data_IF_415245059856
#
_entry.id   IF_415245059856
#
_cell.length_a   1.000
_cell.length_b   1.000
_cell.length_c   1.000
_cell.angle_alpha   90.00
_cell.angle_beta   90.00
_cell.angle_gamma   90.00
#
_symmetry.space_group_name_H-M   'P 1'
#
loop_
_entity.id
_entity.type
_entity.pdbx_description
1 polymer ?
#
# COMPACT_ATOMS: atom_id res chain seq x y z
N UNK A 1 -4.25 -39.77 0.20
CA UNK A 1 -4.25 -41.16 0.38
C UNK A 1 -3.06 -41.71 -0.45
N UNK A 2 -3.13 -41.51 -1.91
CA UNK A 2 -1.95 -42.60 -2.22
C UNK A 2 -0.18 -42.85 -1.89
N UNK A 3 0.11 -41.66 -1.34
CA UNK A 3 1.41 -41.34 -0.67
C UNK A 3 1.75 -42.29 0.60
N UNK A 4 0.26 -42.36 1.07
CA UNK A 4 0.31 -42.93 2.59
C UNK A 4 0.36 -44.68 2.91
N UNK A 5 -0.22 -45.37 1.18
CA UNK A 5 -0.15 -46.13 0.94
C UNK A 5 0.91 -46.62 0.51
N UNK A 6 1.80 -46.08 -0.49
CA UNK A 6 3.34 -46.30 -1.05
C UNK A 6 3.85 -46.12 0.55
N UNK A 7 3.73 -45.19 1.22
CA UNK A 7 4.93 -45.14 2.89
C UNK A 7 4.70 -46.42 3.49
N UNK A 8 3.75 -47.19 3.47
CA UNK A 8 3.22 -48.44 4.46
C UNK A 8 3.82 -49.70 3.58
N UNK A 9 3.51 -49.79 2.13
CA UNK A 9 4.17 -50.48 1.54
C UNK A 9 6.01 -50.30 1.39
N UNK A 10 6.62 -49.66 1.61
CA UNK A 10 7.84 -49.36 1.62
C UNK A 10 8.33 -50.07 3.04
N UNK A 11 7.51 -49.33 4.48
CA UNK A 11 7.76 -49.86 5.34
C UNK A 11 7.99 -51.22 5.46
N UNK A 12 6.92 -51.93 5.13
CA UNK A 12 6.69 -53.23 4.97
C UNK A 12 7.76 -53.74 4.53
N UNK A 13 8.38 -53.51 3.10
CA UNK A 13 9.08 -54.10 2.42
C UNK A 13 10.79 -53.59 2.72
N UNK A 14 10.91 -52.85 3.84
CA UNK A 14 12.27 -52.72 4.62
C UNK A 14 11.99 -53.68 5.92
N UNK A 15 11.17 -53.64 6.38
CA UNK A 15 10.93 -54.66 7.59
C UNK A 15 11.76 -55.03 8.92
N UNK A 16 12.38 -53.48 8.74
CA UNK A 16 13.17 -52.81 10.07
C UNK A 16 12.87 -51.94 10.64
N UNK A 17 11.85 -51.55 11.57
CA UNK A 17 10.76 -50.66 12.38
C UNK A 17 11.74 -49.55 12.78
N UNK A 18 13.45 -49.82 12.54
CA UNK A 18 14.09 -49.16 13.43
C UNK A 18 14.74 -48.07 12.34
N UNK A 19 14.74 -48.39 10.85
CA UNK A 19 15.31 -47.71 9.54
C UNK A 19 13.92 -46.66 8.77
N UNK A 20 12.64 -47.54 8.82
CA UNK A 20 11.67 -46.87 8.39
C UNK A 20 10.09 -47.57 8.70
N UNK A 21 9.58 -46.73 9.97
CA UNK A 21 8.46 -46.84 10.79
C UNK A 21 7.21 -46.59 9.48
N UNK A 22 5.92 -47.66 9.99
CA UNK A 22 4.79 -47.17 9.11
C UNK A 22 3.95 -45.77 9.26
N UNK A 23 2.95 -45.15 8.71
CA UNK A 23 2.25 -44.01 8.41
C UNK A 23 1.24 -44.64 10.16
N UNK A 24 0.79 -46.12 10.47
CA UNK A 24 -0.20 -46.21 11.14
C UNK A 24 0.70 -46.03 12.35
N UNK A 25 1.66 -47.09 12.86
CA UNK A 25 2.68 -47.10 13.32
C UNK A 25 2.97 -45.55 14.24
N UNK A 26 3.21 -44.63 13.46
CA UNK A 26 3.37 -43.28 13.58
C UNK A 26 2.09 -42.64 14.25
N UNK A 27 0.89 -42.99 13.63
CA UNK A 27 0.20 -42.37 14.45
C UNK A 27 -0.75 -42.74 15.69
N UNK A 28 -0.66 -44.19 15.82
CA UNK A 28 -0.23 -44.45 17.07
C UNK A 28 0.29 -44.17 18.41
N UNK A 29 1.63 -43.82 17.90
CA UNK A 29 2.80 -42.77 18.62
C UNK A 29 2.09 -40.96 18.52
N UNK A 30 1.70 -40.91 17.88
CA UNK A 30 1.01 -39.39 17.66
C UNK A 30 -0.44 -39.08 18.49
N UNK A 31 -0.74 -40.34 18.66
CA UNK A 31 -2.22 -40.44 19.91
C UNK A 31 -1.77 -40.56 20.93
N UNK A 32 -0.93 -41.28 21.18
CA UNK A 32 -0.48 -41.54 23.10
C UNK A 32 0.26 -40.32 23.57
N UNK A 33 0.71 -39.39 22.15
CA UNK A 33 1.54 -38.33 23.00
C UNK A 33 0.35 -37.05 23.12
N UNK A 34 -0.58 -37.12 22.06
CA UNK A 34 -1.82 -36.49 22.63
C UNK A 34 -2.61 -36.89 24.05
N UNK A 35 -2.68 -38.13 24.23
CA UNK A 35 -3.51 -38.49 25.35
C UNK A 35 -2.06 -38.08 26.74
N UNK A 36 -0.86 -38.33 26.81
CA UNK A 36 -0.25 -37.79 27.76
C UNK A 36 -0.63 -35.99 28.04
N UNK A 37 -0.81 -35.36 27.34
CA UNK A 37 -1.05 -34.02 27.67
C UNK A 37 0.09 -32.95 27.67
N UNK A 38 1.36 -33.84 27.35
CA UNK A 38 2.75 -33.37 27.33
C UNK A 38 2.77 -32.34 26.03
N UNK A 39 2.15 -32.93 25.03
CA UNK A 39 1.90 -32.34 23.26
C UNK A 39 1.54 -30.82 23.43
N UNK A 40 0.87 -30.34 24.10
CA UNK A 40 0.34 -29.29 24.43
C UNK A 40 1.06 -28.01 24.46
N UNK A 41 1.67 -28.49 26.22
CA UNK A 41 2.42 -27.28 26.62
C UNK A 41 3.81 -27.26 25.74
N UNK A 42 4.45 -28.90 25.16
CA UNK A 42 5.81 -28.42 24.11
C UNK A 42 4.93 -27.71 22.97
N UNK A 43 4.14 -28.16 22.19
CA UNK A 43 4.13 -27.21 20.97
C UNK A 43 3.73 -25.81 21.27
N UNK A 44 2.93 -25.16 22.32
CA UNK A 44 2.68 -24.12 22.90
C UNK A 44 4.34 -22.62 22.94
N UNK A 45 4.76 -23.58 23.97
CA UNK A 45 6.37 -23.04 24.26
C UNK A 45 7.42 -22.76 22.56
N UNK A 46 7.14 -23.87 21.80
CA UNK A 46 7.80 -23.56 20.72
C UNK A 46 6.77 -22.62 19.74
N UNK A 47 6.39 -23.03 19.31
CA UNK A 47 4.82 -22.11 19.30
C UNK A 47 5.08 -20.75 19.57
N UNK A 48 5.13 -20.04 20.50
CA UNK A 48 5.43 -18.51 21.01
C UNK A 48 6.72 -18.38 20.45
N UNK A 49 7.91 -19.04 21.16
CA UNK A 49 9.29 -18.60 20.11
C UNK A 49 9.08 -18.56 18.96
N UNK A 50 8.78 -19.53 18.19
CA UNK A 50 8.64 -19.15 16.44
C UNK A 50 7.84 -17.74 15.93
N UNK A 51 6.78 -17.90 16.64
CA UNK A 51 5.57 -16.69 16.16
C UNK A 51 6.26 -15.28 16.71
N UNK A 52 6.74 -15.29 18.22
CA UNK A 52 7.15 -14.21 18.12
C UNK A 52 8.32 -13.88 17.16
N UNK A 53 9.30 -14.43 17.04
CA UNK A 53 10.40 -14.61 16.23
C UNK A 53 9.96 -13.68 14.96
N UNK A 54 8.54 -14.87 14.11
CA UNK A 54 8.46 -13.76 12.93
C UNK A 54 7.89 -13.06 12.82
N UNK A 55 6.84 -12.76 14.06
CA UNK A 55 5.80 -11.46 14.44
C UNK A 55 6.94 -10.18 14.50
N UNK A 56 8.41 -10.28 14.96
CA UNK A 56 9.23 -9.05 14.89
C UNK A 56 10.20 -9.15 13.72
N UNK A 57 10.61 -10.19 12.84
CA UNK A 57 11.39 -10.20 11.18
C UNK A 57 10.03 -9.47 10.57
N UNK A 58 8.52 -9.37 10.71
CA UNK A 58 8.24 -8.87 10.02
C UNK A 58 7.97 -7.44 10.25
N UNK A 59 7.24 -7.15 11.19
CA UNK A 59 7.49 -5.47 11.91
C UNK A 59 8.81 -4.53 11.44
N UNK A 60 10.54 -5.35 11.71
CA UNK A 60 11.46 -4.94 11.46
C UNK A 60 11.88 -4.56 10.31
N UNK A 61 11.49 -5.72 9.24
CA UNK A 61 11.46 -5.74 7.82
C UNK A 61 10.58 -4.43 7.25
N UNK A 62 9.11 -4.47 7.71
CA UNK A 62 8.68 -3.10 7.10
C UNK A 62 9.08 -2.11 7.61
N UNK A 63 9.59 -1.67 8.66
CA UNK A 63 10.17 -0.37 9.46
C UNK A 63 10.96 -0.21 8.32
N UNK A 64 12.15 -1.19 8.39
CA UNK A 64 13.50 -0.89 7.25
C UNK A 64 13.00 -0.75 6.05
N UNK A 65 12.41 -1.66 5.32
CA UNK A 65 11.79 -1.62 4.20
C UNK A 65 11.17 0.48 4.01
N UNK A 66 10.20 0.71 4.41
CA UNK A 66 9.94 1.95 4.39
C UNK A 66 11.10 3.01 4.71
N UNK A 67 12.08 3.10 5.97
CA UNK A 67 12.65 3.91 6.45
C UNK A 67 13.87 3.86 4.45
N UNK A 68 14.26 2.67 4.01
CA UNK A 68 14.83 2.56 2.92
C UNK A 68 14.50 3.05 1.89
N UNK A 69 13.19 3.01 1.63
CA UNK A 69 12.39 3.70 0.24
C UNK A 69 12.59 5.27 0.46
N UNK A 70 12.40 5.95 1.70
CA UNK A 70 12.42 7.14 1.98
C UNK A 70 13.92 7.79 1.95
N UNK A 71 15.03 6.62 2.23
CA UNK A 71 16.13 7.25 1.90
C UNK A 71 17.38 6.07 1.56
N UNK A 72 17.72 6.20 0.41
CA UNK A 72 18.50 5.57 -0.64
C UNK A 72 19.81 5.18 -0.07
N UNK A 73 20.22 6.24 0.80
CA UNK A 73 21.39 5.78 1.77
C UNK A 73 21.22 4.60 2.95
N UNK A 74 19.93 4.42 3.07
CA UNK A 74 19.98 3.39 4.01
C UNK A 74 19.78 2.01 3.32
N UNK A 75 19.18 1.99 2.63
CA UNK A 75 18.62 1.01 1.37
C UNK A 75 20.43 0.39 1.27
N UNK A 76 21.08 1.44 0.41
CA UNK A 76 22.95 0.99 0.09
C UNK A 76 23.16 0.13 1.28
N UNK A 77 23.30 0.58 2.76
CA UNK A 77 24.13 0.12 3.50
C UNK A 77 23.41 -1.36 4.03
N UNK A 78 22.29 -1.39 3.86
CA UNK A 78 21.39 -2.76 4.36
C UNK A 78 21.11 -3.70 3.64
N UNK A 79 21.17 -3.52 2.30
CA UNK A 79 21.13 -4.52 0.92
C UNK A 79 22.42 -5.49 0.94
N UNK A 80 23.50 -5.36 1.31
CA UNK A 80 25.04 -5.96 1.21
C UNK A 80 24.52 -7.07 2.68
N UNK A 81 24.39 -6.26 3.93
CA UNK A 81 24.14 -6.96 5.09
C UNK A 81 22.78 -8.46 4.78
N UNK A 82 22.00 -7.66 4.35
CA UNK A 82 20.65 -9.14 4.22
C UNK A 82 20.50 -9.89 2.87
N UNK A 83 21.68 -9.76 2.14
CA UNK A 83 22.07 -11.03 1.19
C UNK A 83 23.28 -11.07 1.62
N UNK A 84 24.20 -11.34 2.58
CA UNK A 84 25.17 -12.15 3.54
C UNK A 84 23.97 -12.96 4.76
N UNK A 85 23.17 -12.16 5.28
CA UNK A 85 22.48 -13.02 5.99
C UNK A 85 21.57 -14.13 5.20
N UNK A 86 20.38 -13.65 4.31
CA UNK A 86 19.80 -14.70 3.19
C UNK A 86 20.80 -15.42 2.79
N UNK A 87 21.62 -15.60 2.73
CA UNK A 87 23.06 -16.48 1.99
C UNK A 87 23.85 -17.73 2.90
N UNK A 88 23.78 -17.28 4.35
CA UNK A 88 24.44 -17.69 5.44
C UNK A 88 23.64 -19.17 5.37
N UNK A 89 24.47 -19.95 5.44
CA UNK A 89 23.64 -22.00 5.85
C UNK A 89 23.05 -21.32 7.78
N UNK A 90 21.68 -21.94 7.96
CA UNK A 90 20.75 -21.85 8.92
C UNK A 90 21.64 -22.58 10.30
N UNK A 91 22.12 -23.74 10.17
CA UNK A 91 22.86 -24.65 10.96
C UNK A 91 24.35 -23.37 11.29
N UNK A 92 24.75 -22.41 10.81
CA UNK A 92 26.18 -21.83 11.18
C UNK A 92 25.18 -20.21 11.81
N UNK A 93 24.14 -19.86 11.88
CA UNK A 93 23.67 -19.23 12.06
C UNK A 93 23.38 -19.17 13.18
N UNK A 94 22.74 -20.23 13.70
CA UNK A 94 22.01 -21.22 14.81
C UNK A 94 23.19 -21.34 15.87
N UNK A 95 24.46 -21.81 15.48
CA UNK A 95 25.64 -22.05 16.30
C UNK A 95 25.85 -20.68 17.04
N UNK A 96 26.07 -19.85 16.34
CA UNK A 96 26.66 -18.30 16.52
C UNK A 96 25.64 -17.68 17.68
N UNK A 97 24.61 -17.88 17.11
CA UNK A 97 23.02 -17.00 18.41
C UNK A 97 23.30 -17.96 19.72
N UNK A 98 23.67 -19.52 19.74
CA UNK A 98 23.84 -19.96 20.52
C UNK A 98 24.65 -19.62 21.54
N UNK A 99 26.20 -18.79 21.50
CA UNK A 99 27.17 -18.74 21.81
C UNK A 99 26.81 -17.24 22.21
N UNK A 100 26.28 -16.26 21.59
CA UNK A 100 25.89 -15.20 21.57
C UNK A 100 24.74 -14.82 22.99
N UNK A 101 23.43 -15.40 22.87
CA UNK A 101 22.06 -15.40 23.57
C UNK A 101 21.78 -16.85 24.45
N UNK A 102 22.41 -17.82 24.44
CA UNK A 102 21.93 -18.89 24.85
C UNK A 102 20.73 -19.93 24.17
N UNK A 103 20.70 -21.17 24.83
CA UNK A 103 19.37 -21.43 24.71
C UNK A 103 17.76 -21.01 24.37
N UNK A 104 17.50 -20.41 25.55
CA UNK A 104 16.29 -20.03 24.90
C UNK A 104 15.73 -19.10 24.15
N UNK A 105 16.80 -18.51 23.34
CA UNK A 105 16.42 -17.56 22.42
C UNK A 105 16.78 -17.79 21.22
N UNK A 106 17.38 -18.46 21.08
CA UNK A 106 18.21 -19.20 19.33
C UNK A 106 16.90 -19.25 18.57
N UNK A 107 15.86 -19.73 18.69
CA UNK A 107 14.43 -19.82 17.58
C UNK A 107 14.18 -18.79 17.58
N UNK A 108 13.79 -17.99 18.20
CA UNK A 108 12.84 -16.40 18.06
C UNK A 108 14.37 -15.56 17.07
N UNK A 109 15.48 -15.74 17.69
CA UNK A 109 16.68 -14.91 17.10
C UNK A 109 16.63 -15.54 15.13
N UNK A 110 16.45 -16.37 15.53
CA UNK A 110 17.28 -17.54 13.65
C UNK A 110 16.45 -17.10 13.28
N UNK A 111 14.84 -17.30 13.63
CA UNK A 111 13.81 -16.96 12.80
C UNK A 111 13.32 -15.52 12.48
N UNK A 112 13.92 -14.82 13.53
CA UNK A 112 14.24 -13.47 12.90
C UNK A 112 14.96 -13.19 11.46
N UNK A 113 16.17 -13.38 11.85
CA UNK A 113 17.03 -13.27 10.77
C UNK A 113 17.03 -14.02 9.64
N UNK A 114 16.39 -14.79 9.83
CA UNK A 114 15.54 -15.56 8.64
C UNK A 114 14.82 -14.89 7.45
N UNK A 115 13.94 -14.63 8.61
CA UNK A 115 12.75 -14.10 7.58
C UNK A 115 12.71 -12.68 6.79
N UNK A 116 13.54 -12.06 7.76
CA UNK A 116 13.53 -10.46 8.00
C UNK A 116 14.02 -10.00 6.03
N UNK A 117 14.66 -10.67 5.57
CA UNK A 117 15.52 -10.35 3.87
C UNK A 117 14.53 -10.55 3.47
N UNK A 118 13.79 -11.92 3.03
CA UNK A 118 12.43 -12.39 2.63
C UNK A 118 11.64 -11.00 2.33
N UNK A 119 11.17 -10.94 3.77
CA UNK A 119 10.00 -10.07 3.76
C UNK A 119 10.40 -8.35 3.38
N UNK A 120 11.61 -8.49 3.97
CA UNK A 120 12.25 -6.66 3.82
C UNK A 120 11.98 -6.68 2.02
N UNK A 121 12.71 -7.21 1.37
CA UNK A 121 12.49 -7.13 -0.10
C UNK A 121 11.48 -7.25 -0.22
N UNK A 122 10.46 -8.22 0.01
CA UNK A 122 8.87 -7.93 -1.33
C UNK A 122 8.23 -6.57 -0.83
N UNK A 123 8.56 -6.35 0.81
CA UNK A 123 8.38 -4.78 1.31
C UNK A 123 8.62 -3.79 0.59
N UNK A 124 9.57 -3.95 0.54
CA UNK A 124 10.39 -2.59 -0.06
C UNK A 124 10.33 -2.07 -1.60
N UNK A 125 10.09 -3.23 -2.62
CA UNK A 125 9.79 -3.78 -3.85
C UNK A 125 7.97 -2.92 -3.70
N UNK A 126 7.28 -3.77 -3.02
CA UNK A 126 5.81 -2.80 -2.68
C UNK A 126 5.99 -1.51 -2.53
N UNK A 127 6.67 -0.79 -2.23
CA UNK A 127 6.79 0.42 -1.98
C UNK A 127 7.52 1.23 -2.92
N UNK A 128 7.99 0.64 -3.85
CA UNK A 128 8.85 0.97 -5.36
C UNK A 128 7.15 1.43 -6.20
N UNK A 129 6.42 0.07 -6.07
CA UNK A 129 5.31 0.17 -7.01
C UNK A 129 4.08 1.39 -6.73
N UNK A 130 4.47 1.57 -5.71
CA UNK A 130 3.48 2.59 -5.52
C UNK A 130 3.74 4.10 -6.34
N UNK A 131 2.28 4.26 -6.80
CA UNK A 131 2.28 5.52 -7.57
C UNK A 131 2.46 6.98 -7.28
N UNK A 132 3.49 7.49 -7.55
CA UNK A 132 3.94 8.73 -7.32
C UNK A 132 2.89 10.15 -7.15
N UNK A 133 1.91 9.66 -8.03
CA UNK A 133 0.78 10.57 -8.79
C UNK A 133 -0.18 10.90 -7.24
N UNK A 134 -0.82 9.65 -7.45
CA UNK A 134 -1.65 9.03 -6.29
C UNK A 134 -1.40 9.55 -4.88
N UNK A 135 0.34 9.27 -4.17
CA UNK A 135 0.43 10.12 -3.40
C UNK A 135 0.25 11.32 -3.01
N UNK A 136 1.13 12.05 -4.53
CA UNK A 136 1.42 13.80 -4.54
C UNK A 136 -0.58 14.20 -4.39
N UNK A 137 -1.18 13.27 -5.27
CA UNK A 137 -2.86 13.63 -4.78
C UNK A 137 -3.25 13.93 -3.71
N UNK A 138 -3.53 12.46 -2.98
CA UNK A 138 -3.77 12.50 -1.78
C UNK A 138 -3.18 13.36 -0.39
N UNK A 139 -1.84 14.13 -0.79
CA UNK A 139 -1.09 15.05 -0.04
C UNK A 139 -1.85 16.34 -0.33
N UNK A 140 -1.86 16.69 -1.47
CA UNK A 140 -2.95 18.27 -2.20
C UNK A 140 -4.31 17.92 -1.55
N UNK A 141 -5.07 16.90 -1.20
CA UNK A 141 -6.53 16.80 -0.57
C UNK A 141 -5.65 16.87 1.01
N UNK A 142 -4.78 16.75 1.34
CA UNK A 142 -4.45 16.99 2.76
C UNK A 142 -5.43 16.05 3.82
N UNK A 143 -5.13 14.74 2.89
CA UNK A 143 -5.41 13.32 3.69
C UNK A 143 -4.11 12.89 4.40
N UNK A 144 -4.40 13.04 6.05
CA UNK A 144 -2.79 12.51 6.74
C UNK A 144 -2.60 11.26 6.75
N UNK A 145 -1.10 11.09 7.36
CA UNK A 145 -0.20 10.03 7.17
C UNK A 145 -0.74 8.69 7.38
N UNK A 146 -1.77 8.58 8.18
CA UNK A 146 -2.20 7.33 9.21
C UNK A 146 -3.57 6.85 7.72
N UNK A 147 -4.86 7.30 7.48
CA UNK A 147 -5.15 7.85 5.98
C UNK A 147 -4.85 6.97 4.72
N UNK A 148 -3.65 8.10 4.49
CA UNK A 148 -3.11 7.58 3.23
C UNK A 148 -2.22 6.06 3.44
N UNK A 149 -1.95 5.22 4.49
CA UNK A 149 -1.11 4.39 4.51
C UNK A 149 -2.34 3.64 4.86
N UNK A 150 -3.82 3.61 5.59
CA UNK A 150 -4.48 2.41 5.53
C UNK A 150 -5.53 2.19 4.45
N UNK A 151 -5.36 3.64 3.92
CA UNK A 151 -6.85 3.47 2.32
C UNK A 151 -6.09 3.34 0.93
N UNK A 152 -4.49 3.11 1.13
CA UNK A 152 -3.80 3.39 -0.31
C UNK A 152 -2.62 2.30 0.30
N UNK A 153 -1.32 2.55 1.14
CA UNK A 153 0.10 2.26 0.87
C UNK A 153 -0.15 0.70 1.13
N UNK A 154 -0.89 0.61 2.58
CA UNK A 154 -1.39 -0.97 3.28
C UNK A 154 -1.90 -1.99 1.98
N UNK A 155 -3.10 -1.57 1.49
CA UNK A 155 -3.53 -2.42 0.52
C UNK A 155 -2.76 -2.67 -0.69
N UNK A 156 -2.02 -1.82 -1.13
CA UNK A 156 -0.95 -1.78 -2.29
C UNK A 156 0.36 -2.48 -1.94
N UNK A 157 0.67 -2.67 -0.60
CA UNK A 157 1.74 -3.72 -0.20
C UNK A 157 1.09 -5.37 -0.09
N UNK A 158 -0.05 -5.72 0.03
CA UNK A 158 -0.95 -6.68 0.25
C UNK A 158 -0.15 -8.12 -0.73
N UNK A 159 -0.20 -7.88 -2.33
CA UNK A 159 0.39 -8.46 -2.96
C UNK A 159 1.66 -8.76 -2.23
N UNK A 160 2.48 -8.22 -2.80
CA UNK A 160 4.11 -8.48 -2.26
C UNK A 160 3.92 -8.70 -0.84
N UNK A 161 3.64 -8.51 0.32
CA UNK A 161 3.54 -9.12 1.37
C UNK A 161 3.03 -10.66 1.45
N UNK A 162 2.29 -10.82 0.89
CA UNK A 162 1.54 -12.46 0.89
C UNK A 162 2.29 -13.13 -0.45
N UNK A 163 2.87 -12.79 -1.12
CA UNK A 163 3.37 -13.14 -1.65
C UNK A 163 4.89 -14.21 -1.06
N UNK A 164 5.58 -13.33 0.12
CA UNK A 164 6.86 -13.17 0.32
C UNK A 164 5.85 -13.96 2.17
N UNK A 165 4.79 -13.81 2.68
CA UNK A 165 4.66 -14.78 3.64
C UNK A 165 4.35 -16.36 3.27
N UNK A 166 3.66 -16.64 1.81
CA UNK A 166 3.63 -18.28 1.56
C UNK A 166 5.18 -18.60 1.69
N UNK A 167 6.36 -17.68 1.41
CA UNK A 167 7.53 -18.54 1.35
C UNK A 167 8.11 -18.55 2.69
N UNK A 168 7.90 -17.47 3.58
CA UNK A 168 8.16 -17.10 4.82
C UNK A 168 8.10 -17.90 6.23
N UNK A 169 6.53 -18.25 6.05
CA UNK A 169 5.86 -18.46 7.06
C UNK A 169 6.08 -20.38 7.41
N UNK A 170 6.23 -21.60 6.15
CA UNK A 170 6.83 -22.74 6.57
C UNK A 170 8.11 -22.57 6.99
N UNK A 171 9.09 -21.40 6.19
CA UNK A 171 10.93 -21.44 6.22
C UNK A 171 10.61 -21.03 8.26
N UNK A 172 10.02 -19.98 8.60
CA UNK A 172 9.55 -19.70 10.02
C UNK A 172 9.66 -21.28 10.89
N UNK A 173 9.08 -21.74 10.98
CA UNK A 173 9.09 -23.19 11.56
C UNK A 173 10.17 -24.37 11.13
N UNK A 174 10.66 -24.36 9.81
CA UNK A 174 11.74 -25.11 9.51
C UNK A 174 13.13 -24.97 10.68
N UNK A 175 13.12 -23.64 10.05
CA UNK A 175 14.53 -23.00 10.53
C UNK A 175 14.33 -22.82 12.13
N UNK A 176 13.06 -22.29 12.79
CA UNK A 176 12.63 -22.36 14.33
C UNK A 176 13.02 -23.61 14.84
N UNK A 177 12.22 -24.63 14.55
CA UNK A 177 12.63 -25.77 14.88
C UNK A 177 14.07 -26.54 14.97
N UNK A 178 14.35 -26.69 13.81
CA UNK A 178 15.67 -27.03 13.61
C UNK A 178 16.83 -25.76 14.50
N UNK A 179 16.51 -24.78 14.60
CA UNK A 179 17.34 -24.13 16.29
C UNK A 179 17.29 -24.56 17.30
N UNK A 180 16.34 -24.89 17.93
CA UNK A 180 15.76 -25.79 18.85
C UNK A 180 16.28 -26.99 19.03
N UNK A 181 15.95 -27.83 18.02
CA UNK A 181 16.82 -29.24 17.88
C UNK A 181 18.29 -28.83 18.04
N UNK A 182 19.20 -28.22 17.61
CA UNK A 182 20.92 -27.53 18.00
C UNK A 182 20.83 -27.03 19.07
N UNK A 183 19.93 -26.42 19.90
CA UNK A 183 20.28 -25.40 21.26
C UNK A 183 19.90 -26.12 22.60
N UNK A 184 18.89 -27.25 22.15
CA UNK A 184 18.02 -27.76 22.65
C UNK A 184 17.20 -27.18 24.09
N UNK A 185 16.59 -25.93 23.87
CA UNK A 185 15.76 -25.29 25.20
C UNK A 185 14.69 -26.25 25.63
N UNK A 186 15.32 -26.04 26.58
CA UNK A 186 14.10 -26.79 27.72
C UNK A 186 12.48 -26.64 27.02
N UNK A 187 11.53 -27.82 26.96
CA UNK A 187 10.09 -27.78 26.79
C UNK A 187 9.63 -27.62 25.29
N UNK A 188 10.78 -28.31 24.10
CA UNK A 188 10.74 -27.26 22.96
C UNK A 188 10.18 -28.65 22.32
N UNK A 189 9.70 -28.51 21.00
CA UNK A 189 9.49 -29.53 19.83
C UNK A 189 11.00 -29.76 19.43
N UNK A 190 11.82 -28.69 18.86
CA UNK A 190 13.47 -29.41 18.82
C UNK A 190 13.98 -30.24 20.05
N UNK A 191 14.09 -29.93 21.16
CA UNK A 191 14.28 -30.93 22.28
C UNK A 191 13.66 -32.40 22.29
N UNK A 192 12.80 -32.29 21.92
CA UNK A 192 11.84 -33.49 21.96
C UNK A 192 12.25 -34.45 20.50
N UNK A 193 12.51 -33.78 19.75
CA UNK A 193 13.36 -34.37 18.60
C UNK A 193 14.77 -35.18 18.44
N UNK A 194 15.64 -33.99 19.27
CA UNK A 194 16.67 -34.31 19.96
C UNK A 194 16.90 -35.56 21.10
N UNK A 195 16.02 -35.58 21.64
CA UNK A 195 16.13 -36.75 22.64
C UNK A 195 15.87 -37.86 22.52
N UNK A 196 14.26 -37.96 21.23
CA UNK A 196 14.13 -39.22 20.23
C UNK A 196 15.09 -39.56 19.38
N UNK A 197 16.06 -38.92 19.03
CA UNK A 197 17.01 -38.90 18.06
C UNK A 197 18.36 -39.94 19.00
N UNK A 198 18.53 -39.39 20.07
CA UNK A 198 19.71 -40.09 21.03
C UNK A 198 19.02 -41.65 21.37
N UNK A 199 17.73 -41.62 21.49
CA UNK A 199 17.56 -43.45 22.31
C UNK A 199 17.08 -43.81 20.75
N UNK A 200 17.57 -43.33 19.19
CA UNK A 200 17.06 -44.09 18.19
C UNK A 200 15.50 -43.93 18.37
N UNK A 201 14.78 -43.33 18.88
CA UNK A 201 13.17 -43.58 18.52
C UNK A 201 12.37 -42.98 17.70
N UNK A 202 12.81 -43.49 16.04
CA UNK A 202 12.58 -43.00 14.84
C UNK A 202 10.66 -42.90 15.07
N UNK A 203 9.96 -43.62 15.67
CA UNK A 203 8.51 -43.11 16.10
C UNK A 203 8.11 -41.85 15.97
N UNK A 204 8.39 -41.36 17.18
CA UNK A 204 8.50 -39.88 17.86
C UNK A 204 9.27 -38.91 17.19
N UNK A 205 10.44 -38.93 16.50
CA UNK A 205 10.95 -37.83 15.49
C UNK A 205 9.91 -37.95 13.77
N UNK A 206 9.54 -39.26 13.64
CA UNK A 206 8.27 -39.06 12.43
C UNK A 206 7.20 -38.55 13.00
N UNK A 207 6.49 -38.87 14.27
CA UNK A 207 5.36 -38.25 14.95
C UNK A 207 5.85 -36.44 15.09
N UNK A 208 6.56 -36.19 15.44
CA UNK A 208 6.74 -34.12 16.06
C UNK A 208 6.78 -34.29 14.82
N UNK A 209 7.46 -35.15 13.52
CA UNK A 209 7.37 -34.27 12.05
C UNK A 209 6.18 -33.79 11.74
N UNK A 210 5.11 -34.72 11.93
CA UNK A 210 4.08 -34.73 11.39
C UNK A 210 3.31 -33.22 11.65
N UNK A 211 3.73 -33.07 13.13
CA UNK A 211 2.97 -32.24 13.96
C UNK A 211 3.56 -30.49 13.39
N UNK A 212 4.88 -30.66 13.48
CA UNK A 212 5.22 -29.47 12.75
C UNK A 212 4.89 -29.47 11.73
N UNK A 213 4.74 -30.10 10.19
CA UNK A 213 4.27 -29.86 9.27
C UNK A 213 2.60 -29.28 9.52
N UNK A 214 1.58 -30.20 9.95
CA UNK A 214 0.48 -29.58 10.55
C UNK A 214 0.62 -28.32 11.27
N UNK A 215 1.55 -28.26 12.02
CA UNK A 215 1.34 -26.58 12.44
C UNK A 215 1.76 -25.59 11.81
N UNK A 216 2.51 -25.49 10.74
CA UNK A 216 3.10 -24.74 10.01
C UNK A 216 2.23 -24.85 8.89
N UNK A 217 1.51 -25.60 8.44
CA UNK A 217 0.62 -25.51 7.12
C UNK A 217 -0.57 -24.95 8.14
N UNK A 218 -1.10 -24.97 9.23
CA UNK A 218 -2.49 -23.77 9.91
C UNK A 218 -1.77 -22.93 9.78
N UNK A 219 -0.56 -22.33 10.20
CA UNK A 219 0.21 -20.66 10.77
C UNK A 219 -0.13 -20.19 8.81
N UNK A 220 0.46 -20.78 8.49
CA UNK A 220 0.39 -20.16 7.02
C UNK A 220 -0.73 -19.66 6.65
N UNK A 221 -1.75 -20.77 6.33
CA UNK A 221 -3.14 -20.46 5.85
C UNK A 221 -3.88 -19.42 7.08
N UNK A 222 -3.89 -19.46 8.43
CA UNK A 222 -3.88 -18.09 9.20
C UNK A 222 -3.74 -16.76 8.90
N UNK A 223 -2.38 -16.88 9.07
CA UNK A 223 -1.29 -15.84 8.65
C UNK A 223 -1.59 -15.36 7.31
N UNK A 224 -2.35 -15.93 6.30
CA UNK A 224 -2.47 -15.40 4.96
C UNK A 224 -3.86 -14.47 5.35
N UNK A 225 -4.66 -15.50 6.10
CA UNK A 225 -5.83 -15.23 5.77
C UNK A 225 -6.23 -14.21 6.50
N UNK A 226 -5.59 -13.47 7.73
CA UNK A 226 -5.46 -12.13 8.63
C UNK A 226 -4.08 -11.15 7.83
N UNK A 227 -3.75 -11.34 7.10
CA UNK A 227 -2.96 -10.32 6.17
C UNK A 227 -4.17 -9.87 5.12
N UNK A 228 -4.39 -10.87 4.38
CA UNK A 228 -5.21 -10.04 3.40
C UNK A 228 -6.57 -9.37 4.08
N UNK A 229 -7.05 -9.83 5.14
CA UNK A 229 -7.96 -9.14 5.55
C UNK A 229 -7.77 -7.97 6.31
N UNK A 230 -6.49 -7.60 6.87
CA UNK A 230 -5.68 -6.59 7.79
C UNK A 230 -6.08 -5.32 6.48
N UNK A 231 -6.03 -5.48 5.22
CA UNK A 231 -5.97 -4.26 4.01
C UNK A 231 -7.36 -3.82 4.17
N UNK A 232 -8.67 -4.43 3.95
CA UNK A 232 -9.79 -4.24 4.49
C UNK A 232 -10.38 -3.54 5.58
N UNK A 233 -9.92 -3.60 6.61
CA UNK A 233 -10.12 -3.60 8.08
C UNK A 233 -9.12 -2.31 7.94
N UNK A 234 -8.21 -2.23 7.35
CA UNK A 234 -7.56 -0.48 7.55
C UNK A 234 -8.06 0.36 6.20
N UNK A 235 -8.38 -0.16 5.32
CA UNK A 235 -8.90 0.65 4.40
C UNK A 235 -10.57 1.14 4.65
N UNK A 236 -11.21 0.39 5.42
CA UNK A 236 -12.44 0.76 5.93
C UNK A 236 -12.68 1.81 7.83
N UNK A 237 -11.50 1.39 8.24
CA UNK A 237 -11.11 2.58 9.39
C UNK A 237 -10.41 3.77 8.82
N UNK A 238 -9.88 3.19 8.01
CA UNK A 238 -9.31 5.52 7.14
C UNK A 238 -10.61 5.99 6.70
N UNK A 239 -11.38 5.24 5.60
CA UNK A 239 -13.07 6.18 5.63
C UNK A 239 -13.22 6.52 6.26
N UNK A 240 -13.74 5.46 7.25
CA UNK A 240 -14.82 5.80 8.43
C UNK A 240 -14.15 7.07 9.20
N UNK A 241 -13.00 6.99 9.62
CA UNK A 241 -12.60 8.33 10.36
C UNK A 241 -12.43 9.32 9.76
N UNK A 242 -12.01 9.15 8.16
CA UNK A 242 -11.68 10.30 7.49
C UNK A 242 -12.92 11.37 7.47
N UNK A 243 -14.37 11.35 7.77
CA UNK A 243 -15.04 12.48 8.10
C UNK A 243 -15.15 13.00 9.24
N UNK A 244 -14.19 14.42 8.76
CA UNK A 244 -14.26 15.07 9.69
C UNK A 244 -15.13 16.75 9.76
N UNK A 245 -15.65 17.09 11.02
CA UNK A 245 -16.34 18.44 10.57
C UNK A 245 -16.25 19.32 9.83
N UNK A 246 -17.43 19.65 9.11
CA UNK A 246 -17.40 20.28 7.76
C UNK A 246 -16.61 21.67 8.01
N UNK A 247 -15.26 22.41 7.44
CA UNK A 247 -14.63 23.56 7.26
C UNK A 247 -15.40 23.76 6.23
N UNK A 248 -16.20 25.51 6.16
CA UNK A 248 -16.28 26.18 5.42
C UNK A 248 -15.63 26.21 4.72
N UNK A 249 -15.67 26.96 3.24
CA UNK A 249 -15.07 26.83 2.29
C UNK A 249 -14.64 28.16 2.32
N UNK A 250 -13.25 28.28 2.40
CA UNK A 250 -12.17 29.37 2.59
C UNK A 250 -12.12 30.87 1.85
N UNK A 251 -12.13 32.00 2.07
CA UNK A 251 -12.92 32.94 1.17
C UNK A 251 -11.44 33.12 0.36
N UNK A 252 -11.55 33.37 -0.88
CA UNK A 252 -11.04 33.39 -2.13
C UNK A 252 -9.79 34.75 -1.76
N UNK A 253 -8.59 34.20 -2.18
CA UNK A 253 -7.75 35.67 -1.91
C UNK A 253 -7.13 35.21 -3.42
N UNK A 254 -6.35 36.65 -3.66
CA UNK A 254 -5.60 36.38 -4.97
C UNK A 254 -4.10 35.88 -4.87
N UNK A 255 -4.40 35.43 -6.61
CA UNK A 255 -3.26 34.86 -7.12
C UNK A 255 -2.08 35.81 -7.90
N UNK A 256 -1.10 35.90 -7.11
CA UNK A 256 0.01 36.72 -8.13
C UNK A 256 1.26 35.62 -8.55
N UNK A 257 1.28 35.51 -10.15
CA UNK A 257 2.46 35.16 -10.15
C UNK A 257 3.17 35.76 -10.89
N UNK A 258 4.68 35.54 -10.53
CA UNK A 258 5.85 36.60 -11.13
C UNK A 258 6.96 36.35 -11.85
N UNK A 259 7.15 36.45 -12.92
CA UNK A 259 8.44 35.54 -14.09
C UNK A 259 8.47 34.59 -13.64
N UNK A 260 7.43 34.04 -13.78
CA UNK A 260 7.56 32.24 -13.72
C UNK A 260 7.82 31.66 -14.83
N UNK A 261 9.22 31.10 -14.46
CA UNK A 261 9.81 30.25 -15.71
C UNK A 261 9.81 28.78 -15.36
N UNK A 262 9.75 27.84 -16.56
CA UNK A 262 9.61 26.01 -16.18
C UNK A 262 10.06 25.95 -17.34
N UNK A 263 10.96 24.82 -17.44
CA UNK A 263 11.81 24.25 -18.97
C UNK A 263 11.34 22.63 -18.44
N UNK A 264 11.27 21.41 -19.70
CA UNK A 264 11.12 20.05 -19.45
C UNK A 264 12.09 19.31 -20.46
N UNK A 265 13.60 19.56 -19.86
CA UNK A 265 14.57 18.72 -20.28
C UNK A 265 15.18 19.95 -21.09
N UNK A 266 15.40 20.08 -22.62
CA UNK A 266 15.92 20.99 -23.44
C UNK A 266 14.49 21.19 -23.83
N UNK A 267 13.28 21.39 -23.60
CA UNK A 267 12.04 22.33 -23.73
C UNK A 267 11.55 23.36 -23.05
N UNK A 268 11.70 24.11 -23.49
CA UNK A 268 11.35 25.63 -22.59
C UNK A 268 9.61 25.66 -22.65
N UNK A 269 9.22 25.46 -21.70
CA UNK A 269 7.43 25.52 -21.38
C UNK A 269 7.13 26.57 -21.60
N UNK A 270 7.88 27.63 -20.83
CA UNK A 270 7.32 28.66 -20.95
C UNK A 270 8.43 30.04 -20.18
N UNK A 271 8.78 31.12 -20.46
CA UNK A 271 9.39 31.95 -19.74
C UNK A 271 8.81 33.34 -19.24
N UNK A 272 9.41 33.68 -17.75
CA UNK A 272 8.83 35.11 -17.95
C UNK A 272 7.01 35.36 -17.05
N UNK A 273 6.42 34.00 -16.89
CA UNK A 273 5.21 34.01 -17.14
C UNK A 273 4.64 34.82 -15.80
N UNK A 274 3.93 36.06 -16.24
CA UNK A 274 3.32 37.21 -14.85
C UNK A 274 2.18 37.46 -15.25
N UNK A 275 1.26 36.84 -14.60
CA UNK A 275 0.05 36.89 -13.96
C UNK A 275 -0.79 37.08 -12.51
N UNK A 276 -2.12 37.91 -12.73
CA UNK A 276 -2.46 37.83 -11.76
C UNK A 276 -4.07 37.87 -11.67
N UNK A 277 -4.74 36.80 -10.82
CA UNK A 277 -5.65 35.97 -10.69
C UNK A 277 -6.49 37.10 -9.66
N UNK A 278 -7.75 38.18 -9.41
CA UNK A 278 -8.80 37.96 -8.23
C UNK A 278 -9.31 37.19 -8.10
N UNK A 279 -10.09 37.36 -6.65
CA UNK A 279 -10.24 36.33 -5.98
C UNK A 279 -11.57 36.37 -6.14
N UNK A 280 -12.46 34.85 -7.06
CA UNK A 280 -13.33 34.85 -7.32
C UNK A 280 -13.51 34.77 -8.91
N UNK A 281 -12.10 35.03 -9.49
CA UNK A 281 -12.44 35.15 -11.01
C UNK A 281 -12.30 33.89 -11.36
N UNK A 282 -12.65 33.61 -12.52
CA UNK A 282 -12.94 32.56 -13.63
C UNK A 282 -12.00 32.48 -14.77
N UNK A 283 -11.04 31.55 -14.75
CA UNK A 283 -10.48 31.96 -16.13
C UNK A 283 -10.10 30.44 -16.76
N UNK A 284 -10.24 30.63 -18.54
CA UNK A 284 -9.87 29.92 -18.88
C UNK A 284 -8.45 29.79 -19.55
N UNK A 285 -7.68 28.69 -19.32
CA UNK A 285 -6.09 29.44 -19.40
C UNK A 285 -5.98 28.27 -20.87
N UNK A 286 -6.03 29.30 -21.82
CA UNK A 286 -5.45 28.46 -23.22
C UNK A 286 -4.26 28.32 -24.10
N UNK A 287 -4.05 27.26 -25.05
CA UNK A 287 -2.55 27.83 -25.38
C UNK A 287 -2.46 26.68 -26.31
N UNK A 288 -1.27 26.48 -27.17
CA UNK A 288 -1.15 25.19 -27.99
C UNK A 288 -0.78 23.61 -27.56
N UNK A 289 -0.71 22.66 -27.28
CA UNK A 289 -1.02 21.32 -27.10
C UNK A 289 0.61 21.17 -26.99
N UNK A 290 1.15 21.07 -25.51
CA UNK A 290 2.54 20.92 -25.21
C UNK A 290 3.36 22.33 -24.50
N UNK A 291 2.51 23.32 -24.71
CA UNK A 291 2.89 25.12 -23.81
C UNK A 291 2.87 24.72 -22.25
N UNK A 292 2.87 23.48 -21.87
CA UNK A 292 2.83 23.85 -19.97
C UNK A 292 1.51 24.38 -19.45
N UNK A 293 0.36 23.59 -20.38
CA UNK A 293 -1.22 24.39 -19.46
C UNK A 293 -0.86 23.66 -18.09
N UNK A 294 -0.66 22.31 -18.28
CA UNK A 294 -0.70 20.89 -17.23
C UNK A 294 0.03 21.57 -15.90
N UNK A 295 1.82 21.95 -16.42
CA UNK A 295 2.88 21.85 -15.84
C UNK A 295 2.53 22.87 -15.05
N UNK A 296 1.56 24.13 -15.60
CA UNK A 296 1.67 25.72 -14.85
C UNK A 296 0.48 25.20 -13.41
N UNK A 297 -0.65 24.40 -14.25
CA UNK A 297 -1.37 24.23 -13.15
C UNK A 297 -0.63 23.12 -12.10
N UNK A 298 -0.02 22.85 -12.00
CA UNK A 298 0.60 21.69 -11.34
C UNK A 298 1.84 22.47 -10.15
N UNK A 299 2.10 23.68 -11.01
CA UNK A 299 3.31 24.52 -10.36
C UNK A 299 2.23 25.20 -9.39
N UNK A 300 1.01 25.88 -9.64
CA UNK A 300 -0.28 26.38 -8.87
C UNK A 300 -0.52 25.72 -7.88
N UNK A 301 -0.77 24.42 -8.23
CA UNK A 301 -1.01 23.34 -7.11
C UNK A 301 0.46 23.13 -5.95
N UNK A 302 1.40 23.46 -6.23
CA UNK A 302 2.75 22.73 -5.25
C UNK A 302 2.86 21.97 -5.49
N UNK A 303 2.51 20.50 -6.44
CA UNK A 303 3.01 19.58 -6.97
C UNK A 303 4.05 19.25 -7.38
N UNK A 304 4.57 20.82 -8.90
CA UNK A 304 5.97 20.76 -9.23
C UNK A 304 6.59 22.29 -8.69
N UNK A 305 8.13 22.09 -8.63
CA UNK A 305 8.56 23.39 -8.36
C UNK A 305 9.19 24.43 -9.82
N UNK A 306 8.77 25.43 -9.72
CA UNK A 306 9.12 26.32 -11.21
C UNK A 306 10.88 26.45 -11.36
N UNK A 307 11.52 26.87 -11.95
CA UNK A 307 12.60 26.88 -11.72
C UNK A 307 13.08 28.44 -11.51
N UNK A 308 12.47 29.03 -12.19
CA UNK A 308 12.22 30.74 -11.40
C UNK A 308 11.09 31.35 -11.30
N UNK A 309 11.18 32.38 -10.66
CA UNK A 309 9.90 33.21 -10.78
C UNK A 309 9.21 33.22 -9.07
N UNK A 310 8.37 33.42 -8.66
CA UNK A 310 7.40 33.42 -7.36
C UNK A 310 5.83 33.26 -7.87
N UNK A 311 5.79 32.64 -6.84
CA UNK A 311 3.95 32.05 -6.76
C UNK A 311 3.67 32.73 -5.12
N UNK A 312 2.40 34.23 -5.58
CA UNK A 312 1.99 34.32 -3.96
C UNK A 312 0.40 33.44 -4.03
N UNK A 313 0.36 32.62 -3.47
CA UNK A 313 -1.14 32.12 -3.06
C UNK A 313 -1.08 31.94 -1.35
N UNK A 314 -2.22 32.24 -0.88
CA UNK A 314 -2.75 32.18 0.03
C UNK A 314 -4.30 31.40 0.20
N UNK A 315 -4.06 30.15 0.96
CA UNK A 315 -5.08 28.88 1.02
C UNK A 315 -4.69 27.95 0.27
N UNK A 316 -6.03 27.00 0.22
CA UNK A 316 -5.80 25.59 -0.10
C UNK A 316 -6.13 25.54 -1.98
N UNK A 317 -5.47 24.37 -2.79
CA UNK A 317 -5.80 24.24 -3.61
C UNK A 317 -6.64 22.92 -4.10
N UNK A 318 -7.37 22.60 -4.82
CA UNK A 318 -7.75 21.56 -5.40
C UNK A 318 -7.71 21.38 -7.30
N UNK A 319 -7.34 20.15 -6.98
CA UNK A 319 -6.87 19.89 -8.40
C UNK A 319 -7.81 18.84 -9.54
N UNK A 320 -8.53 18.96 -10.54
CA UNK A 320 -8.89 17.97 -11.16
C UNK A 320 -7.63 17.46 -12.48
N UNK A 321 -6.94 16.38 -12.55
CA UNK A 321 -5.86 16.02 -13.53
C UNK A 321 -6.07 15.65 -14.72
N UNK A 322 -5.55 16.07 -15.85
CA UNK A 322 -5.97 15.84 -17.12
C UNK A 322 -6.18 14.28 -17.59
N UNK A 323 -5.55 13.83 -16.51
CA UNK A 323 -5.57 12.14 -16.56
C UNK A 323 -6.00 11.61 -14.88
N UNK A 324 -7.67 10.90 -15.11
CA UNK A 324 -8.19 10.79 -13.79
C UNK A 324 -6.94 10.45 -12.39
N UNK A 325 -6.93 10.71 -11.37
CA UNK A 325 -6.11 10.09 -10.11
C UNK A 325 -7.19 10.02 -9.13
N UNK A 326 -7.48 8.76 -9.02
CA UNK A 326 -8.67 8.25 -8.44
C UNK A 326 -7.68 6.83 -7.88
N UNK A 327 -8.05 6.58 -6.70
CA UNK A 327 -7.82 5.32 -5.75
C UNK A 327 -8.54 4.42 -6.39
N UNK A 328 -8.38 3.26 -7.06
CA UNK A 328 -9.05 2.34 -8.65
C UNK A 328 -9.46 1.70 -7.94
N UNK A 329 -9.36 1.06 -6.58
CA UNK A 329 -10.13 -0.13 -6.01
C UNK A 329 -11.07 0.54 -4.92
N UNK A 330 -10.79 1.57 -4.35
CA UNK A 330 -11.93 2.65 -3.80
C UNK A 330 -12.95 2.72 -4.58
N UNK A 331 -14.44 2.90 -3.98
CA UNK A 331 -15.56 3.30 -4.60
C UNK A 331 -15.46 4.79 -4.99
N UNK A 332 -16.25 5.85 -5.28
CA UNK A 332 -16.36 7.33 -6.28
C UNK A 332 -16.61 7.63 -4.73
N UNK A 333 -17.73 6.93 -3.85
CA UNK A 333 -17.49 7.61 -2.02
C UNK A 333 -16.85 7.36 -1.55
N UNK A 334 -15.94 6.38 -1.54
CA UNK A 334 -14.66 6.51 -0.88
C UNK A 334 -13.80 7.32 -0.97
N UNK A 335 -13.36 7.47 -2.21
CA UNK A 335 -12.85 8.64 -3.25
C UNK A 335 -12.74 10.17 -2.22
N UNK A 336 -14.03 10.20 -2.21
CA UNK A 336 -14.54 11.56 -1.99
C UNK A 336 -14.02 11.90 -0.56
N UNK A 337 -15.24 10.66 0.61
CA UNK A 337 -14.84 11.10 1.62
C UNK A 337 -13.37 10.71 2.26
N UNK A 338 -12.35 10.46 1.69
CA UNK A 338 -11.19 10.38 1.93
C UNK A 338 -10.55 12.17 1.85
N UNK A 339 -10.52 12.24 0.42
CA UNK A 339 -10.29 13.38 0.27
C UNK A 339 -10.86 15.01 0.64
N UNK A 340 -11.86 14.77 1.24
CA UNK A 340 -13.04 15.79 1.58
C UNK A 340 -13.33 15.93 2.88
N UNK A 341 -13.42 14.88 3.66
CA UNK A 341 -13.67 14.50 4.85
C UNK A 341 -15.28 14.83 5.59
N UNK A 342 -16.15 15.18 4.02
CA UNK A 342 -17.06 15.05 3.98
C UNK A 342 -18.35 14.12 4.56
N UNK A 343 -19.44 13.87 4.85
CA UNK A 343 -20.15 12.50 5.73
C UNK A 343 -20.77 12.01 4.01
N UNK A 344 -20.97 10.92 3.87
CA UNK A 344 -21.39 10.12 3.01
C UNK A 344 -22.95 10.33 2.45
N UNK A 345 -22.93 10.97 3.37
CA UNK A 345 -24.90 11.73 2.52
C UNK A 345 -24.60 12.78 1.62
N UNK A 346 -23.74 13.52 2.01
CA UNK A 346 -23.21 14.85 1.75
C UNK A 346 -22.64 14.58 0.25
N UNK A 347 -21.86 13.95 0.08
CA UNK A 347 -20.71 12.91 -0.88
C UNK A 347 -21.93 12.56 -1.96
N UNK A 348 -22.96 11.98 -1.73
CA UNK A 348 -23.93 11.31 -2.13
C UNK A 348 -24.49 11.65 -3.04
N UNK A 349 -25.02 12.69 -2.47
CA UNK A 349 -25.95 14.00 -2.69
C UNK A 349 -25.05 14.70 -3.80
N UNK A 350 -24.10 14.97 -4.16
CA UNK A 350 -23.04 15.59 -4.76
C UNK A 350 -23.06 14.71 -6.23
N UNK A 351 -22.69 13.92 -5.90
CA UNK A 351 -22.42 13.01 -6.93
C UNK A 351 -23.63 12.27 -7.71
N UNK A 352 -25.32 12.64 -7.56
CA UNK A 352 -25.98 12.30 -7.97
C UNK A 352 -26.68 13.05 -8.80
N UNK A 353 -25.85 14.52 -8.96
CA UNK A 353 -25.93 15.64 -9.39
C UNK A 353 -25.64 15.50 -10.75
N UNK A 354 -24.27 14.80 -10.73
CA UNK A 354 -24.01 14.30 -11.98
C UNK A 354 -23.94 12.98 -12.51
N UNK A 355 -23.85 12.36 -11.77
CA UNK A 355 -23.88 10.63 -12.04
C UNK A 355 -24.99 10.24 -11.49
N UNK A 356 -25.54 8.80 -12.44
CA UNK A 356 -26.69 7.98 -11.53
C UNK A 356 -25.92 7.45 -10.33
N UNK A 357 -27.54 6.36 -9.83
CA UNK A 357 -27.11 6.03 -8.15
C UNK A 357 -26.47 4.49 -8.07
N UNK A 358 -26.41 3.85 -9.30
CA UNK A 358 -25.95 2.90 -9.86
C UNK A 358 -24.09 2.54 -9.71
N UNK A 359 -23.61 3.84 -10.39
CA UNK A 359 -22.26 3.73 -9.96
C UNK A 359 -21.53 3.79 -8.79
N UNK A 360 -22.19 4.39 -8.09
CA UNK A 360 -21.62 5.05 -6.87
C UNK A 360 -20.69 4.09 -5.30
N UNK A 361 -21.49 2.74 -5.61
CA UNK A 361 -20.53 1.88 -4.73
C UNK A 361 -19.89 1.30 -4.98
N UNK A 362 -19.50 1.05 -6.68
CA UNK A 362 -18.70 0.44 -7.34
C UNK A 362 -17.42 1.01 -7.43
N UNK A 363 -16.00 -0.33 -7.39
CA UNK A 363 -14.87 0.74 -7.33
C UNK A 363 -14.50 1.73 -8.70
N UNK A 364 -13.78 2.47 -8.55
CA UNK A 364 -13.95 3.34 -9.75
C UNK A 364 -12.96 3.13 -11.05
N UNK A 365 -12.21 1.72 -10.85
CA UNK A 365 -11.55 0.78 -11.74
C UNK A 365 -12.52 0.55 -12.79
N UNK A 366 -13.71 0.46 -12.72
CA UNK A 366 -15.43 -0.04 -13.31
C UNK A 366 -15.59 1.11 -13.96
N UNK A 367 -16.11 1.72 -13.62
CA UNK A 367 -16.28 3.37 -14.21
C UNK A 367 -15.79 3.46 -15.25
N UNK A 368 -16.33 3.89 -16.60
CA UNK A 368 -16.00 4.56 -17.69
C UNK A 368 -15.35 6.07 -17.25
N UNK A 369 -14.80 6.64 -18.33
CA UNK A 369 -13.62 7.45 -18.55
C UNK A 369 -14.06 8.55 -18.20
N UNK A 370 -15.90 8.98 -18.65
CA UNK A 370 -16.59 9.68 -18.54
C UNK A 370 -16.84 10.02 -16.92
N UNK A 371 -17.56 8.53 -16.61
CA UNK A 371 -17.78 8.67 -14.91
C UNK A 371 -16.88 9.16 -13.77
N UNK A 372 -15.64 8.75 -14.13
CA UNK A 372 -14.36 8.61 -13.32
C UNK A 372 -14.16 10.01 -13.64
N UNK A 373 -14.44 10.86 -14.53
CA UNK A 373 -14.08 12.84 -14.68
C UNK A 373 -15.09 12.88 -13.90
N UNK A 374 -16.32 12.72 -14.08
CA UNK A 374 -16.89 12.93 -12.77
C UNK A 374 -16.87 13.14 -11.83
N UNK A 375 -16.26 11.76 -11.04
CA UNK A 375 -16.08 11.69 -9.73
C UNK A 375 -15.02 12.64 -9.56
N UNK A 376 -13.96 12.55 -10.44
CA UNK A 376 -12.83 13.74 -9.45
C UNK A 376 -12.98 14.70 -9.63
N UNK A 377 -14.08 15.31 -10.81
CA UNK A 377 -14.49 17.17 -10.84
C UNK A 377 -15.16 17.20 -9.14
N UNK A 378 -16.44 15.92 -8.92
CA UNK A 378 -16.79 16.59 -7.58
C UNK A 378 -15.99 16.41 -6.81
N UNK A 379 -14.72 15.89 -6.48
CA UNK A 379 -13.97 15.96 -5.21
C UNK A 379 -13.30 16.81 -5.14
N UNK A 380 -12.81 17.75 -7.05
CA UNK A 380 -12.08 18.47 -7.13
C UNK A 380 -12.85 19.96 -6.37
N UNK A 381 -14.09 20.27 -6.44
CA UNK A 381 -15.07 21.28 -6.04
C UNK A 381 -15.81 21.44 -4.70
N UNK A 382 -16.00 19.53 -4.06
CA UNK A 382 -16.10 19.06 -2.89
C UNK A 382 -15.15 19.87 -1.50
N UNK A 383 -13.96 19.84 -2.09
CA UNK A 383 -12.56 20.05 -1.15
C UNK A 383 -12.84 21.41 -0.60
N UNK A 384 -12.28 21.60 0.30
CA UNK A 384 -12.19 22.79 1.00
C UNK A 384 -11.47 23.80 0.38
N UNK A 385 -11.04 24.30 -0.38
CA UNK A 385 -10.29 25.07 -1.17
C UNK A 385 -10.80 26.73 -1.59
N UNK A 386 -9.63 27.73 -1.69
CA UNK A 386 -9.62 28.77 -2.05
C UNK A 386 -9.58 28.94 -4.01
N UNK A 387 -8.82 27.76 -4.14
CA UNK A 387 -8.53 27.74 -5.52
C UNK A 387 -8.73 26.15 -6.29
N UNK A 388 -9.84 26.39 -7.18
CA UNK A 388 -10.16 25.06 -7.77
C UNK A 388 -9.12 25.43 -9.32
N UNK A 389 -8.90 24.18 -9.80
CA UNK A 389 -7.48 23.90 -10.65
C UNK A 389 -8.55 23.02 -11.76
N UNK A 390 -8.96 22.94 -13.16
CA UNK A 390 -9.32 22.24 -13.68
C UNK A 390 -8.31 21.78 -15.12
N UNK A 391 -7.92 20.16 -15.01
CA UNK A 391 -7.14 20.45 -16.07
C UNK A 391 -7.81 19.74 -17.21
N UNK A 392 -8.20 20.47 -18.28
CA UNK A 392 -9.04 19.42 -19.46
C UNK A 392 -10.72 18.95 -19.05
N UNK A 393 -11.33 19.64 -18.18
CA UNK A 393 -11.97 18.67 -17.26
C UNK A 393 -13.41 18.15 -17.94
N UNK A 394 -13.40 18.98 -19.11
CA UNK A 394 -14.69 18.52 -20.08
C UNK A 394 -14.31 17.49 -21.58
N UNK A 395 -12.87 16.95 -21.15
CA UNK A 395 -12.28 16.05 -22.17
C UNK A 395 -12.85 14.48 -22.24
N UNK A 396 -13.28 14.04 -23.52
CA UNK A 396 -13.88 12.99 -23.62
C UNK A 396 -15.14 12.62 -22.57
N UNK A 397 -15.88 13.84 -22.54
CA UNK A 397 -17.55 13.72 -22.12
C UNK A 397 -18.64 14.23 -23.17
N UNK A 398 -19.15 13.06 -23.12
CA UNK A 398 -21.14 13.37 -23.73
C UNK A 398 -21.48 14.96 -23.62
N UNK A 399 -22.19 15.40 -24.75
CA UNK A 399 -22.62 16.84 -24.59
C UNK A 399 -23.28 17.09 -23.08
N UNK A 400 -24.52 15.77 -23.21
CA UNK A 400 -25.28 16.12 -21.86
C UNK A 400 -24.44 16.08 -20.63
N UNK A 401 -23.40 15.20 -20.45
CA UNK A 401 -22.52 15.27 -19.61
C UNK A 401 -21.26 16.43 -19.28
N UNK A 402 -21.42 16.97 -20.36
CA UNK A 402 -20.45 18.51 -20.08
C UNK A 402 -20.96 19.13 -19.44
N UNK A 403 -22.63 19.19 -20.32
CA UNK A 403 -23.38 20.94 -20.23
C UNK A 403 -23.81 20.32 -18.57
N UNK A 404 -23.89 19.39 -18.24
CA UNK A 404 -24.13 19.03 -16.80
C UNK A 404 -23.02 19.19 -15.52
N UNK A 405 -21.76 19.06 -16.13
CA UNK A 405 -20.52 19.46 -15.63
C UNK A 405 -20.25 20.76 -15.59
N UNK A 406 -20.31 21.77 -16.41
CA UNK A 406 -20.60 22.78 -16.73
C UNK A 406 -21.35 23.43 -15.49
N UNK A 407 -22.84 23.73 -15.49
CA UNK A 407 -23.35 23.93 -14.45
C UNK A 407 -23.23 23.30 -12.96
N UNK A 408 -22.60 22.29 -12.58
CA UNK A 408 -22.08 21.71 -11.77
C UNK A 408 -20.91 22.48 -10.83
N UNK A 409 -19.76 22.68 -11.96
CA UNK A 409 -18.90 23.48 -11.89
C UNK A 409 -19.57 24.92 -11.03
N UNK A 410 -20.22 25.75 -11.80
CA UNK A 410 -21.22 26.64 -11.97
C UNK A 410 -21.73 26.75 -10.56
N UNK A 411 -21.96 26.02 -10.24
CA UNK A 411 -23.52 26.25 -8.88
C UNK A 411 -22.33 25.63 -7.56
N UNK A 412 -21.54 24.93 -7.55
CA UNK A 412 -20.49 24.48 -6.57
C UNK A 412 -19.26 25.33 -6.42
N UNK A 413 -18.78 25.72 -6.94
CA UNK A 413 -18.10 26.76 -6.99
C UNK A 413 -17.93 27.88 -5.62
N UNK A 414 -19.42 28.72 -5.64
CA UNK A 414 -19.10 29.26 -4.57
C UNK A 414 -18.61 30.29 -3.85
N UNK A 415 -17.85 31.64 -4.89
CA UNK A 415 -17.10 32.29 -4.98
C UNK A 415 -15.61 32.31 -4.85
N UNK A 416 -15.30 30.90 -5.33
CA UNK A 416 -13.94 30.29 -5.13
C UNK A 416 -13.18 30.97 -6.62
N UNK A 417 -11.61 31.31 -6.37
CA UNK A 417 -11.71 31.71 -8.09
C UNK A 417 -11.04 30.04 -8.43
N UNK A 418 -11.52 30.03 -10.06
CA UNK A 418 -11.51 29.14 -10.75
C UNK A 418 -9.87 29.26 -12.06
N UNK A 419 -9.29 28.37 -12.23
CA UNK A 419 -8.54 28.65 -13.35
C UNK A 419 -8.80 26.74 -14.50
N UNK A 420 -9.22 26.98 -15.35
CA UNK A 420 -9.51 25.57 -16.29
C UNK A 420 -8.76 25.84 -17.06
N UNK A 421 -8.00 24.86 -17.71
CA UNK A 421 -7.20 24.57 -18.96
C UNK A 421 -7.94 23.73 -20.19
N UNK A 422 -7.59 24.58 -20.96
CA UNK A 422 -9.03 23.84 -21.69
C UNK A 422 -8.20 24.28 -23.36
N UNK A 423 -8.61 23.53 -24.80
CA UNK A 423 -8.11 24.65 -26.24
C UNK A 423 -9.62 24.93 -27.01
N UNK A 424 -10.52 24.54 -25.80
CA UNK A 424 -11.80 24.90 -26.47
C UNK A 424 -12.75 25.84 -25.81
N UNK A 425 -13.17 27.01 -27.05
CA UNK A 425 -13.57 27.92 -26.66
C UNK A 425 -14.93 27.87 -26.15
N UNK A 426 -15.65 26.87 -26.33
CA UNK A 426 -16.91 26.80 -25.97
C UNK A 426 -17.14 26.60 -24.36
N UNK A 427 -15.99 26.11 -24.10
CA UNK A 427 -15.99 26.16 -22.07
C UNK A 427 -15.55 27.22 -21.70
N UNK A 428 -14.31 28.16 -22.28
CA UNK A 428 -15.32 29.75 -21.48
C UNK A 428 -16.26 30.04 -21.28
N UNK A 429 -16.65 30.08 -22.84
CA UNK A 429 -18.28 30.36 -22.60
C UNK A 429 -19.09 30.11 -22.00
N UNK A 430 -19.53 29.01 -21.52
CA UNK A 430 -20.26 27.69 -20.81
C UNK A 430 -19.93 28.40 -19.55
N UNK A 431 -18.59 28.30 -19.08
CA UNK A 431 -18.05 28.99 -17.49
C UNK A 431 -18.66 30.27 -17.13
N UNK A 432 -18.18 31.41 -18.32
CA UNK A 432 -18.59 32.61 -18.26
C UNK A 432 -17.55 32.97 -17.60
N UNK A 433 -16.03 32.51 -18.25
CA UNK A 433 -14.67 32.89 -17.41
C UNK A 433 -13.95 33.58 -18.79
N UNK A 434 -12.96 34.74 -18.11
CA UNK A 434 -11.88 35.22 -18.88
C UNK A 434 -11.44 34.42 -19.74
N UNK A 435 -10.74 34.62 -21.00
CA UNK A 435 -9.73 33.89 -21.71
C UNK A 435 -8.47 34.37 -20.91
N UNK A 436 -7.15 33.57 -20.86
CA UNK A 436 -6.19 33.83 -20.62
C UNK A 436 -5.19 32.88 -22.08
N UNK A 437 -4.36 33.12 -22.76
CA UNK A 437 -3.65 32.44 -23.57
C UNK A 437 -2.33 32.62 -23.28
N UNK A 438 -1.83 31.31 -23.16
CA UNK A 438 -0.37 31.03 -22.53
C UNK A 438 0.55 30.97 -24.18
N UNK A 439 1.23 32.09 -24.61
CA UNK A 439 1.88 32.30 -25.57
C UNK A 439 3.50 32.06 -24.75
N UNK A 440 4.34 31.47 -25.61
CA UNK A 440 5.59 31.26 -25.06
C UNK A 440 6.34 32.39 -26.39
N UNK A 441 6.35 33.63 -25.31
CA UNK A 441 6.78 34.94 -26.56
C UNK A 441 8.14 34.38 -27.63
N UNK A 442 7.41 34.37 -28.60
CA UNK A 442 8.14 34.39 -29.32
C UNK A 442 8.45 35.88 -30.07
N UNK A 443 10.02 36.48 -29.26
CA UNK A 443 9.98 37.69 -29.65
C UNK A 443 9.87 38.52 -30.24
N UNK A 444 9.01 39.50 -29.60
CA UNK A 444 9.16 41.08 -30.00
C UNK A 444 9.94 42.01 -29.10
#
# INVERSE_FOLDING_TARGET
MAWLCIWQLVAFAVGMDLLLIGPLQTFQVLLQLFVSGEVVTTVLWSFLRIACGFVLAYATALLLAYSAWRHTTLEMFLHPALLAIKSTPVVCIVVMLLIWFGAPWVSLCCVLLVVLPATYFAALEGFRALDSQRLRMLKLYRVDSLHQFGAYIWPALQSYLHASAKMTVGMSWKAGVAAELIGSPAGSIGERIYQAKIVLETADVFAWTIVIVLLAYICEQMFLYFLLHSADICTAWAIRTAAKKQQAAPISKKLVITSLSCSRGEKQLFEGFTQSFAAGSKTCLMAATGTGKTTLLHIIAGIECADRGELEHEGHVSLAYQKTCLLEQLSALDNLVLATGLPFAAIEKLLCEILPLEPLSQPVCQLSGGERRCVELVRALAAPSTLVLLDEPFASLDEETHRRSAEFILRHLAGRTLIVATHDVGDATLLGASILILDIDSDD
#
